data_IF_903657085479
#
_entry.id   IF_903657085479
#
_cell.length_a   1.000
_cell.length_b   1.000
_cell.length_c   1.000
_cell.angle_alpha   90.00
_cell.angle_beta   90.00
_cell.angle_gamma   90.00
#
_symmetry.space_group_name_H-M   'P 1'
#
loop_
_entity.id
_entity.type
_entity.pdbx_description
1 polymer ?
#
# COMPACT_ATOMS: atom_id res chain seq x y z
N UNK A 1 3.48 -5.81 1.68
CA UNK A 1 2.35 -6.52 0.73
C UNK A 1 1.15 -5.89 0.82
N UNK A 2 0.11 -5.68 -1.24
CA UNK A 2 -0.69 -5.35 -0.87
C UNK A 2 -1.19 -6.41 -1.95
N UNK A 3 -2.59 -6.55 -1.61
CA UNK A 3 -3.69 -7.48 -2.54
C UNK A 3 -4.63 -6.52 -2.66
N UNK A 4 -5.34 -6.95 -4.15
CA UNK A 4 -6.76 -6.73 -4.62
C UNK A 4 -7.53 -7.36 -4.84
N UNK A 5 -8.55 -7.36 -4.44
CA UNK A 5 -9.68 -8.27 -4.60
C UNK A 5 -10.96 -7.57 -5.49
N UNK A 6 -10.93 -7.68 -6.66
CA UNK A 6 -11.78 -7.24 -7.57
C UNK A 6 -13.17 -8.24 -7.98
N UNK A 7 -14.19 -7.46 -7.66
CA UNK A 7 -15.07 -7.97 -7.71
C UNK A 7 -16.15 -7.05 -9.23
N UNK A 8 -17.36 -7.61 -9.40
CA UNK A 8 -18.50 -6.96 -10.56
C UNK A 8 -18.85 -5.63 -9.87
N UNK A 9 -18.39 -4.97 -8.35
CA UNK A 9 -19.48 -3.72 -7.74
C UNK A 9 -17.93 -3.33 -7.25
N UNK A 10 -17.37 -3.91 -7.05
CA UNK A 10 -15.56 -3.17 -6.25
C UNK A 10 -14.66 -3.43 -6.60
N UNK A 11 -13.36 -2.90 -6.16
CA UNK A 11 -12.06 -3.21 -5.78
C UNK A 11 -12.20 -2.81 -4.49
N UNK A 12 -11.36 -4.26 -3.94
CA UNK A 12 -11.10 -3.83 -2.41
C UNK A 12 -9.74 -4.30 -2.39
N UNK A 13 -8.96 -3.61 -1.31
CA UNK A 13 -7.62 -3.60 -1.61
C UNK A 13 -7.13 -3.60 -0.03
N UNK A 14 -6.36 -4.24 0.13
CA UNK A 14 -5.83 -4.83 1.34
C UNK A 14 -4.30 -4.60 1.61
N UNK A 15 -3.65 -3.66 2.51
CA UNK A 15 -2.37 -3.01 2.18
C UNK A 15 -1.45 -3.32 3.44
N UNK A 16 -0.77 -4.13 3.74
CA UNK A 16 0.35 -4.24 4.96
C UNK A 16 1.66 -4.12 4.63
N UNK A 17 2.46 -3.08 4.84
CA UNK A 17 3.37 -2.06 4.86
C UNK A 17 3.12 -0.85 3.28
N UNK A 18 4.53 -0.76 3.23
CA UNK A 18 4.98 -0.35 2.04
C UNK A 18 4.55 -0.34 0.42
N UNK A 19 4.18 -1.28 0.49
CA UNK A 19 3.85 -1.58 -1.18
C UNK A 19 2.64 -0.97 -1.21
N UNK A 20 2.36 -0.37 -2.47
CA UNK A 20 1.28 0.79 -2.93
C UNK A 20 0.52 -0.37 -4.02
N UNK A 21 -1.23 0.38 -4.07
CA UNK A 21 -1.93 -0.01 -5.38
C UNK A 21 -2.83 1.04 -5.89
N UNK A 22 -2.59 1.63 -6.84
CA UNK A 22 -3.11 2.56 -7.77
C UNK A 22 -4.58 1.99 -9.16
N UNK A 23 -4.93 2.63 -8.91
CA UNK A 23 -5.93 2.55 -10.03
C UNK A 23 -5.49 3.93 -11.38
N UNK A 24 -5.53 2.95 -12.27
CA UNK A 24 -5.53 4.03 -13.59
C UNK A 24 -6.77 3.72 -14.31
N UNK A 25 -7.38 4.93 -14.69
CA UNK A 25 -8.82 4.56 -15.38
C UNK A 25 -8.76 5.88 -16.69
N UNK A 26 -9.81 5.80 -17.63
CA UNK A 26 -10.27 7.06 -18.64
C UNK A 26 -10.54 8.03 -17.51
N UNK A 27 -10.31 8.98 -18.02
CA UNK A 27 -10.38 10.77 -16.88
C UNK A 27 -11.41 10.85 -17.89
N UNK A 28 -12.48 10.78 -16.98
CA UNK A 28 -13.79 11.88 -16.89
C UNK A 28 -13.71 12.95 -17.42
N UNK A 29 -14.36 13.41 -18.62
CA UNK A 29 -14.32 14.80 -19.85
C UNK A 29 -14.60 15.48 -19.12
N UNK A 30 -15.41 15.26 -17.85
CA UNK A 30 -16.54 16.64 -17.09
C UNK A 30 -15.36 17.00 -15.84
N UNK A 31 -15.25 18.08 -15.71
CA UNK A 31 -14.89 18.67 -14.36
C UNK A 31 -15.30 18.53 -12.69
N UNK A 32 -14.55 17.40 -12.53
CA UNK A 32 -15.07 17.74 -10.87
C UNK A 32 -13.81 16.80 -9.87
N UNK A 33 -13.26 17.58 -9.90
CA UNK A 33 -12.70 17.20 -8.34
C UNK A 33 -13.24 16.82 -6.89
N UNK A 34 -12.98 15.31 -6.90
CA UNK A 34 -14.04 14.84 -6.03
C UNK A 34 -12.98 14.32 -5.10
N UNK A 35 -12.73 15.24 -3.74
CA UNK A 35 -12.05 15.01 -2.44
C UNK A 35 -12.78 13.52 -2.32
N UNK A 36 -12.29 13.17 -1.06
CA UNK A 36 -12.36 11.92 -0.53
C UNK A 36 -13.37 11.42 0.50
N UNK A 37 -14.52 10.64 0.38
CA UNK A 37 -15.34 10.00 1.56
C UNK A 37 -15.00 9.17 1.76
N UNK A 38 -14.64 8.41 3.25
CA UNK A 38 -14.23 6.90 3.17
C UNK A 38 -15.69 6.32 3.77
N UNK A 39 -15.97 4.67 2.75
CA UNK A 39 -16.83 4.09 3.12
C UNK A 39 -16.69 3.29 4.39
N UNK A 40 -17.83 2.94 5.10
CA UNK A 40 -17.92 2.10 6.28
C UNK A 40 -18.13 0.26 6.00
N UNK A 41 -17.63 -0.63 6.36
CA UNK A 41 -17.56 -2.16 6.23
C UNK A 41 -19.12 -2.27 6.63
N UNK A 42 -19.55 -3.43 5.64
CA UNK A 42 -20.78 -4.48 6.02
C UNK A 42 -20.00 -5.73 6.07
N UNK A 43 -20.61 -6.87 6.66
CA UNK A 43 -19.95 -8.06 7.16
C UNK A 43 -20.02 -9.28 6.44
N UNK A 44 -19.01 -10.13 6.60
CA UNK A 44 -18.72 -11.46 5.76
C UNK A 44 -19.79 -12.53 5.89
N UNK A 45 -19.55 -13.29 4.58
CA UNK A 45 -20.33 -14.69 5.06
C UNK A 45 -19.17 -15.82 3.90
N UNK A 46 -18.81 -16.84 4.95
CA UNK A 46 -17.79 -17.68 4.23
C UNK A 46 -18.99 -18.47 3.37
N UNK A 47 -18.29 -19.08 2.10
CA UNK A 47 -18.22 -20.37 1.59
C UNK A 47 -17.22 -21.12 0.56
N UNK A 48 -16.55 -21.81 0.75
CA UNK A 48 -15.78 -22.85 0.31
C UNK A 48 -15.50 -23.36 -1.32
N UNK A 49 -14.99 -23.35 -1.90
CA UNK A 49 -14.99 -24.57 -3.59
C UNK A 49 -13.62 -24.89 -3.86
N UNK A 50 -13.51 -26.03 -3.83
CA UNK A 50 -12.39 -26.42 -4.43
C UNK A 50 -11.54 -26.53 -5.89
N UNK A 51 -10.35 -26.79 -6.04
CA UNK A 51 -9.11 -26.56 -6.73
C UNK A 51 -8.98 -27.71 -7.90
N UNK A 52 -9.13 -27.52 -9.35
CA UNK A 52 -8.31 -27.97 -10.32
C UNK A 52 -7.85 -27.55 -11.04
N UNK A 53 -6.17 -27.48 -11.26
CA UNK A 53 -5.59 -26.49 -12.84
C UNK A 53 -5.20 -27.70 -13.62
N UNK A 54 -5.33 -27.06 -14.85
CA UNK A 54 -4.38 -28.17 -16.13
C UNK A 54 -3.77 -26.59 -16.26
N UNK A 55 -2.24 -27.14 -16.88
CA UNK A 55 -1.32 -26.12 -17.19
C UNK A 55 -1.25 -26.16 -18.60
N UNK A 56 -1.93 -24.94 -19.32
CA UNK A 56 -1.39 -24.81 -20.80
C UNK A 56 -0.05 -23.84 -20.94
N UNK A 57 0.75 -24.00 -21.40
CA UNK A 57 1.53 -23.35 -21.94
C UNK A 57 1.40 -22.10 -22.60
N UNK A 58 1.99 -20.74 -22.28
CA UNK A 58 1.52 -19.63 -23.17
C UNK A 58 2.31 -19.26 -24.40
N UNK A 59 0.94 -18.92 -25.67
CA UNK A 59 1.93 -18.48 -26.49
C UNK A 59 1.97 -17.21 -26.83
N UNK A 60 3.17 -16.66 -27.14
CA UNK A 60 3.25 -14.93 -27.07
C UNK A 60 2.49 -14.28 -28.06
N UNK A 61 1.81 -13.18 -27.56
CA UNK A 61 0.74 -12.75 -27.92
C UNK A 61 1.50 -11.36 -28.90
N UNK A 62 1.15 -10.75 -30.02
CA UNK A 62 1.38 -9.75 -31.43
C UNK A 62 1.92 -8.32 -30.25
N UNK A 63 2.03 -7.21 -30.48
CA UNK A 63 2.45 -6.07 -29.64
C UNK A 63 1.08 -5.86 -29.83
N UNK A 64 0.91 -4.69 -28.64
CA UNK A 64 -0.63 -3.80 -29.17
C UNK A 64 -0.01 -3.20 -30.48
N UNK A 65 -1.65 -2.86 -31.28
CA UNK A 65 -1.18 -1.75 -32.44
C UNK A 65 -0.88 -0.50 -31.72
N UNK A 66 -0.20 0.55 -32.09
CA UNK A 66 0.40 1.86 -32.04
C UNK A 66 -0.88 3.00 -31.54
N UNK A 67 -2.35 2.01 -31.96
CA UNK A 67 -3.69 3.02 -31.83
C UNK A 67 -4.00 3.10 -30.54
N UNK A 68 -3.67 1.94 -29.76
CA UNK A 68 -4.49 1.40 -28.41
C UNK A 68 -4.01 2.46 -27.08
N UNK A 69 -2.99 3.39 -27.40
CA UNK A 69 -2.10 4.20 -26.45
C UNK A 69 -3.20 5.40 -26.07
N UNK A 70 -3.64 5.35 -24.82
CA UNK A 70 -4.32 6.51 -24.84
C UNK A 70 -3.29 7.96 -24.29
N UNK A 71 -4.13 8.90 -24.32
CA UNK A 71 -3.12 9.77 -24.37
C UNK A 71 -2.84 10.14 -22.78
N UNK A 72 -1.78 10.48 -21.82
CA UNK A 72 -1.78 10.82 -20.80
C UNK A 72 -2.70 11.86 -20.30
N UNK A 73 -3.14 12.77 -21.04
CA UNK A 73 -4.42 13.75 -20.58
C UNK A 73 -5.78 13.00 -20.62
N UNK A 74 -6.23 11.87 -21.36
CA UNK A 74 -7.24 11.16 -20.96
C UNK A 74 -7.22 9.95 -19.77
N UNK A 75 -5.87 10.41 -19.25
CA UNK A 75 -6.31 8.74 -18.29
C UNK A 75 -6.63 9.69 -16.60
N UNK A 76 -6.95 9.15 -15.65
CA UNK A 76 -7.55 9.40 -13.88
C UNK A 76 -6.23 8.22 -13.30
N UNK A 77 -5.65 8.86 -12.26
CA UNK A 77 -4.98 8.05 -11.31
C UNK A 77 -5.56 8.14 -10.43
N UNK A 78 -5.88 7.15 -9.33
CA UNK A 78 -6.37 7.10 -8.00
C UNK A 78 -5.44 6.13 -7.14
N UNK A 79 -4.90 6.81 -6.08
CA UNK A 79 -4.60 5.59 -4.88
C UNK A 79 -5.76 5.14 -4.57
N UNK A 80 -5.71 3.81 -4.30
CA UNK A 80 -6.29 2.97 -3.68
C UNK A 80 -5.68 2.26 -2.77
N UNK A 81 -4.05 2.73 -2.32
CA UNK A 81 -3.97 2.92 -1.07
C UNK A 81 -2.76 3.52 -0.26
N UNK A 82 -2.48 3.40 0.64
CA UNK A 82 -1.41 4.30 1.33
C UNK A 82 -0.25 4.01 1.96
N UNK A 83 1.47 3.91 1.94
CA UNK A 83 2.05 3.57 2.48
C UNK A 83 1.97 3.16 4.19
N UNK A 84 2.04 2.30 4.76
CA UNK A 84 2.28 1.92 6.26
C UNK A 84 3.34 2.63 6.34
N UNK A 85 4.42 3.41 6.82
CA UNK A 85 5.17 3.80 7.07
C UNK A 85 5.20 4.31 9.03
N UNK A 86 6.47 3.77 9.24
CA UNK A 86 6.17 4.14 11.10
C UNK A 86 6.88 5.73 10.90
N UNK A 87 6.71 6.88 10.02
CA UNK A 87 6.31 8.64 10.45
C UNK A 87 4.86 8.66 10.59
N UNK A 88 3.77 7.93 10.28
CA UNK A 88 2.84 8.18 10.02
C UNK A 88 1.92 8.21 11.60
N UNK A 89 1.28 9.66 11.96
CA UNK A 89 0.62 9.74 13.47
C UNK A 89 0.27 8.18 14.51
N UNK A 90 -0.15 7.60 13.49
CA UNK A 90 -0.86 6.65 14.50
C UNK A 90 -0.25 5.62 14.50
N UNK A 91 0.61 5.11 13.56
CA UNK A 91 1.84 4.15 13.61
C UNK A 91 2.87 4.45 14.47
N UNK A 92 3.47 5.64 14.32
CA UNK A 92 4.49 6.02 15.41
C UNK A 92 3.39 5.92 17.23
N UNK A 93 2.78 6.20 16.96
CA UNK A 93 1.68 5.87 18.65
C UNK A 93 2.31 4.47 19.04
N UNK A 94 1.73 3.71 17.92
CA UNK A 94 1.54 2.39 18.56
C UNK A 94 3.08 1.70 18.74
N UNK A 95 4.30 2.03 18.05
CA UNK A 95 5.30 1.49 17.80
C UNK A 95 6.07 2.20 18.96
N UNK A 96 6.19 3.33 19.24
CA UNK A 96 6.38 4.15 20.81
C UNK A 96 5.54 3.49 22.35
N UNK A 97 4.33 3.06 22.17
CA UNK A 97 3.47 2.57 22.84
C UNK A 97 3.79 0.83 23.49
N UNK A 98 4.37 0.53 22.27
CA UNK A 98 5.10 -0.97 22.02
C UNK A 98 6.64 -0.94 22.68
N UNK A 99 7.00 0.18 22.92
CA UNK A 99 8.21 -0.04 23.60
C UNK A 99 9.34 0.38 22.69
N UNK A 100 9.11 0.44 21.40
CA UNK A 100 9.98 0.48 20.72
C UNK A 100 10.14 1.83 20.16
N UNK A 101 11.24 2.47 19.58
CA UNK A 101 11.45 3.75 19.03
C UNK A 101 11.13 4.23 17.32
N UNK A 102 10.86 5.61 17.06
CA UNK A 102 10.98 5.41 15.82
C UNK A 102 11.95 6.20 15.22
N UNK A 103 13.11 5.84 14.73
CA UNK A 103 14.02 6.83 13.80
C UNK A 103 13.97 7.43 12.68
N UNK A 104 14.70 8.53 11.95
CA UNK A 104 14.70 9.18 10.87
C UNK A 104 15.77 9.15 10.10
N UNK A 105 16.24 8.81 8.88
CA UNK A 105 17.65 8.96 8.19
C UNK A 105 17.03 9.74 7.16
N UNK A 106 18.16 10.59 6.56
CA UNK A 106 17.95 11.20 5.13
C UNK A 106 18.91 10.89 4.61
N UNK A 107 18.24 10.90 3.36
CA UNK A 107 19.02 10.55 1.58
C UNK A 107 19.05 11.55 0.28
N UNK A 108 19.87 11.38 0.09
CA UNK A 108 19.64 12.39 -0.84
C UNK A 108 18.78 11.71 -2.26
N UNK A 109 17.74 11.56 -2.67
CA UNK A 109 16.82 10.65 -3.86
C UNK A 109 17.01 10.62 -5.08
N UNK A 110 18.57 11.29 -5.56
CA UNK A 110 19.40 10.85 -6.24
C UNK A 110 21.10 10.45 -5.89
N UNK A 111 21.47 9.49 -5.60
CA UNK A 111 22.21 8.66 -4.92
C UNK A 111 23.39 9.31 -5.56
N UNK A 112 23.72 9.83 -6.94
CA UNK A 112 24.66 10.25 -7.76
C UNK A 112 24.77 11.80 -8.06
N UNK A 113 23.54 12.54 -7.37
CA UNK A 113 23.70 13.23 -7.45
C UNK A 113 24.11 14.83 -5.73
N UNK A 114 24.87 15.59 -5.11
CA UNK A 114 24.86 15.91 -4.40
C UNK A 114 23.63 16.71 -4.70
N UNK A 115 23.21 17.28 -3.04
CA UNK A 115 21.16 17.57 -3.25
C UNK A 115 21.83 19.29 -3.33
N UNK A 116 21.05 19.82 -4.23
CA UNK A 116 20.80 20.86 -4.55
C UNK A 116 20.15 21.63 -3.62
N UNK A 117 19.12 20.95 -3.32
CA UNK A 117 17.79 21.89 -2.25
C UNK A 117 17.62 20.37 -1.08
N UNK A 118 16.70 21.26 -0.65
CA UNK A 118 16.33 20.15 0.40
C UNK A 118 15.46 19.13 0.11
N UNK A 119 14.77 20.11 -0.85
CA UNK A 119 13.50 18.82 -1.83
C UNK A 119 14.79 17.67 -2.29
N UNK A 120 16.08 17.89 -2.62
CA UNK A 120 16.13 16.41 -3.40
C UNK A 120 16.71 15.44 -2.27
N UNK A 121 15.61 15.67 -0.81
CA UNK A 121 16.12 14.84 -0.21
C UNK A 121 14.97 13.96 0.35
N UNK A 122 15.22 13.02 0.75
CA UNK A 122 14.14 11.48 1.37
C UNK A 122 14.34 11.44 2.26
N UNK A 123 13.37 11.61 3.73
CA UNK A 123 13.40 11.21 4.76
C UNK A 123 12.79 9.92 4.84
N UNK A 124 13.34 8.38 5.15
CA UNK A 124 12.58 7.38 6.04
C UNK A 124 12.74 7.20 7.51
N UNK A 125 11.27 6.87 7.40
CA UNK A 125 10.95 6.60 8.68
C UNK A 125 11.62 5.05 9.41
N UNK A 126 11.94 4.76 10.40
CA UNK A 126 12.33 3.38 10.69
C UNK A 126 11.76 2.97 12.22
N UNK A 127 11.17 1.88 12.44
CA UNK A 127 11.23 1.20 13.90
C UNK A 127 12.61 1.00 14.40
N UNK A 128 12.95 1.61 15.40
CA UNK A 128 14.26 0.74 15.38
C UNK A 128 14.32 -0.27 17.02
N UNK A 129 14.84 -1.43 17.20
CA UNK A 129 14.98 -1.88 18.13
C UNK A 129 16.33 -1.63 18.72
N UNK A 130 17.45 -1.58 17.87
CA UNK A 130 18.52 -1.16 18.46
C UNK A 130 19.07 0.03 16.99
N UNK A 131 20.34 0.03 17.59
CA UNK A 131 21.21 1.14 16.74
C UNK A 131 21.37 0.34 15.46
N UNK A 132 21.29 -0.69 15.09
CA UNK A 132 21.61 -1.58 13.81
C UNK A 132 20.69 -2.31 12.99
N UNK A 133 19.68 -2.77 14.21
CA UNK A 133 18.30 -3.57 14.03
C UNK A 133 17.06 -2.53 13.36
N UNK A 134 16.68 -1.95 12.28
CA UNK A 134 15.63 -0.94 12.08
C UNK A 134 15.07 -1.59 10.71
N UNK A 135 13.63 -1.35 10.97
CA UNK A 135 12.67 -1.42 9.80
C UNK A 135 12.03 -0.12 9.06
N UNK A 136 11.68 -0.18 8.01
CA UNK A 136 11.64 0.55 7.47
C UNK A 136 9.70 0.57 7.54
N UNK A 137 9.35 -0.14 7.60
CA UNK A 137 7.58 -0.12 7.54
C UNK A 137 7.37 -0.34 9.17
N UNK A 138 6.00 -0.11 9.20
CA UNK A 138 5.31 0.18 10.55
C UNK A 138 4.44 -1.31 10.52
N UNK A 139 4.28 -2.07 9.31
CA UNK A 139 3.24 -3.19 8.99
C UNK A 139 3.93 -4.08 8.41
N UNK A 140 4.04 -5.76 8.35
CA UNK A 140 4.51 -6.62 7.99
C UNK A 140 3.96 -7.93 8.67
N UNK A 141 3.83 -9.11 7.16
CA UNK A 141 3.94 -10.31 7.87
C UNK A 141 5.69 -10.94 8.09
N UNK A 142 5.35 -11.70 8.78
CA UNK A 142 6.77 -12.23 9.66
C UNK A 142 7.37 -11.29 10.55
N UNK A 143 8.54 -10.83 10.68
CA UNK A 143 8.84 -9.90 11.79
C UNK A 143 9.04 -9.83 12.84
N UNK A 144 8.27 -10.85 13.38
CA UNK A 144 8.16 -11.64 15.00
C UNK A 144 9.17 -10.84 16.12
N UNK A 145 10.37 -10.49 15.44
CA UNK A 145 11.44 -9.52 16.75
C UNK A 145 10.49 -8.18 17.25
N UNK A 146 10.04 -8.11 16.44
CA UNK A 146 9.23 -6.51 16.73
C UNK A 146 8.00 -6.62 17.21
N UNK A 147 7.22 -8.00 17.47
CA UNK A 147 5.89 -8.59 17.61
C UNK A 147 6.22 -9.64 19.03
N UNK A 148 7.03 -8.93 19.80
CA UNK A 148 7.20 -9.45 21.30
C UNK A 148 6.97 -8.65 22.08
N UNK A 149 6.43 -7.39 22.07
CA UNK A 149 5.73 -6.48 23.20
C UNK A 149 5.35 -7.11 24.73
N UNK A 150 5.84 -7.18 25.07
CA UNK A 150 4.80 -8.28 26.79
C UNK A 150 3.99 -7.89 26.84
N UNK A 151 2.54 -8.31 27.33
CA UNK A 151 1.07 -7.45 27.97
C UNK A 151 0.18 -7.22 26.74
N UNK A 152 0.54 -6.90 25.32
CA UNK A 152 0.09 -6.40 24.02
C UNK A 152 -0.43 -7.49 23.47
N UNK A 153 -1.74 -7.69 22.91
CA UNK A 153 -1.94 -8.27 21.32
C UNK A 153 -1.30 -7.89 20.56
N UNK A 154 -1.69 -8.81 19.78
CA UNK A 154 -0.97 -8.35 17.89
C UNK A 154 -1.32 -7.18 17.29
N UNK A 155 -2.71 -6.12 17.56
CA UNK A 155 -2.16 -4.85 17.58
C UNK A 155 -2.44 -3.99 18.17
N UNK A 156 -1.58 -4.65 19.15
CA UNK A 156 -0.68 -3.54 19.86
C UNK A 156 0.79 -3.41 19.52
N UNK A 157 1.33 -4.69 19.04
CA UNK A 157 2.94 -4.75 18.63
C UNK A 157 3.42 -3.60 17.68
N UNK A 158 4.31 -3.00 17.95
CA UNK A 158 5.36 -2.27 16.87
C UNK A 158 5.26 -2.35 15.49
N UNK A 159 5.39 -3.94 15.25
CA UNK A 159 5.03 -4.15 13.55
C UNK A 159 3.97 -5.01 13.66
N UNK A 160 2.34 -4.42 12.97
CA UNK A 160 1.53 -5.80 12.98
C UNK A 160 1.70 -6.17 11.50
N UNK A 161 0.64 -7.16 11.61
CA UNK A 161 -0.30 -7.58 10.75
C UNK A 161 -1.17 -7.43 9.90
N UNK A 162 -1.78 -6.15 10.37
CA UNK A 162 -3.47 -6.04 10.46
C UNK A 162 -3.09 -4.60 9.00
N UNK A 163 -3.88 -4.93 8.09
CA UNK A 163 -4.26 -4.76 6.47
C UNK A 163 -5.02 -3.37 7.24
N UNK A 164 -4.89 -2.47 6.21
CA UNK A 164 -5.76 -1.32 5.79
C UNK A 164 -7.09 -2.17 4.71
N UNK A 165 -7.94 -1.51 4.86
CA UNK A 165 -8.90 -2.52 3.38
C UNK A 165 -9.53 -0.93 3.15
N UNK A 166 -9.37 -0.30 1.72
CA UNK A 166 -9.99 0.35 1.16
C UNK A 166 -10.59 -0.37 0.22
N UNK A 167 -11.95 0.24 0.24
CA UNK A 167 -13.12 -0.39 -1.37
C UNK A 167 -13.39 0.97 -1.61
N UNK A 168 -13.35 0.86 -3.23
CA UNK A 168 -13.12 1.47 -4.41
C UNK A 168 -14.51 0.67 -5.06
N UNK A 169 -16.14 1.06 -5.12
CA UNK A 169 -16.84 1.28 -5.90
C UNK A 169 -16.37 1.36 -7.48
N UNK A 170 -16.86 -0.23 -8.52
CA UNK A 170 -16.50 0.38 -9.70
C UNK A 170 -17.58 1.09 -10.53
N UNK A 171 -17.15 1.66 -11.22
CA UNK A 171 -18.12 2.58 -12.28
C UNK A 171 -17.65 2.05 -13.82
N UNK A 172 -18.58 2.20 -15.04
CA UNK A 172 -18.27 1.81 -16.21
C UNK A 172 -16.87 2.17 -16.79
N UNK A 173 -16.46 2.95 -16.25
CA UNK A 173 -14.83 3.17 -16.74
C UNK A 173 -13.51 2.56 -16.13
N UNK A 174 -13.86 1.14 -15.04
CA UNK A 174 -13.13 0.93 -14.32
C UNK A 174 -12.84 -0.37 -14.93
#
# INVERSE_FOLDING_TARGET
AVMAMVTSEAVMVANVGDSRCILVRRGSKTGATAEGRAPQPPQLVEEKGQDTAQETKPQSAPPPAEDDVLPASDLAVLALSEDQTPGLPAERERIEKAGLRVVSETYPRHPNAAPTEEEDLVTVHKVARSDVDRLAVSRAFGDFDYKSAEGLGPEGQAVVAIPEIRVHARDGDD
#
